data_IF_435772302367
#
_entry.id   IF_435772302367
#
_cell.length_a   1.000
_cell.length_b   1.000
_cell.length_c   1.000
_cell.angle_alpha   90.00
_cell.angle_beta   90.00
_cell.angle_gamma   90.00
#
_symmetry.space_group_name_H-M   'P 1'
#
loop_
_entity.id
_entity.type
_entity.pdbx_description
1 polymer ?
#
# COMPACT_ATOMS: atom_id res chain seq x y z
N UNK A 1 9.79 -9.05 24.62
CA UNK A 1 8.19 -9.28 23.99
C UNK A 1 8.74 -8.93 22.62
N UNK A 2 8.15 -9.25 22.11
CA UNK A 2 8.23 -9.07 20.42
C UNK A 2 8.03 -7.68 19.65
N UNK A 3 8.13 -7.15 18.88
CA UNK A 3 7.89 -5.90 18.44
C UNK A 3 6.38 -5.94 17.89
N UNK A 4 5.50 -4.91 17.98
CA UNK A 4 4.40 -4.88 17.13
C UNK A 4 4.47 -4.38 16.08
N UNK A 5 4.34 -4.33 14.68
CA UNK A 5 3.65 -3.58 13.76
C UNK A 5 2.45 -3.41 13.17
N UNK A 6 1.86 -2.61 12.93
CA UNK A 6 0.40 -1.98 12.02
C UNK A 6 0.73 -2.23 10.63
N UNK A 7 -0.04 -2.88 9.78
CA UNK A 7 0.17 -2.82 8.51
C UNK A 7 -1.41 -2.83 8.34
N UNK A 8 -1.73 -1.45 7.27
CA UNK A 8 -2.79 -0.90 6.70
C UNK A 8 -3.01 -1.55 5.20
N UNK A 9 -3.83 -1.99 4.93
CA UNK A 9 -3.87 -3.24 3.49
C UNK A 9 -3.29 -4.19 3.33
N UNK A 10 -2.98 -4.84 4.50
CA UNK A 10 -2.41 -6.03 4.94
C UNK A 10 -3.04 -6.90 4.44
N UNK A 11 -4.26 -7.33 3.97
CA UNK A 11 -4.70 -8.40 2.93
C UNK A 11 -4.78 -8.09 1.31
N UNK A 12 -3.96 -6.80 0.86
CA UNK A 12 -3.63 -6.47 -0.81
C UNK A 12 -2.30 -7.34 -0.92
N UNK A 13 -2.37 -7.24 -2.09
CA UNK A 13 -1.25 -8.06 -2.67
C UNK A 13 0.32 -7.57 -2.15
N UNK A 14 0.83 -6.13 -1.90
CA UNK A 14 2.25 -6.03 -1.20
C UNK A 14 2.27 -6.43 0.40
N UNK A 15 0.75 -5.78 0.86
CA UNK A 15 0.90 -6.09 2.10
C UNK A 15 0.32 -7.30 2.82
N UNK A 16 -0.06 -8.32 2.17
CA UNK A 16 0.18 -9.88 2.76
C UNK A 16 1.36 -10.60 2.24
N UNK A 17 2.34 -9.95 1.42
CA UNK A 17 3.65 -10.87 1.44
C UNK A 17 4.46 -9.90 2.91
N UNK A 18 4.05 -8.45 2.57
CA UNK A 18 4.78 -7.41 3.88
C UNK A 18 4.92 -8.51 5.68
N UNK A 19 3.52 -8.28 5.65
CA UNK A 19 3.03 -9.44 6.85
C UNK A 19 3.88 -10.96 7.10
N UNK A 20 4.04 -11.60 6.05
CA UNK A 20 4.87 -12.97 6.36
C UNK A 20 6.06 -12.28 6.31
N UNK A 21 6.85 -11.40 5.97
CA UNK A 21 8.33 -11.38 6.02
C UNK A 21 8.86 -10.93 7.52
N UNK A 22 7.68 -10.10 7.87
CA UNK A 22 7.27 -9.62 9.19
C UNK A 22 7.63 -10.73 10.17
N UNK A 23 6.40 -11.43 9.94
CA UNK A 23 6.34 -12.60 10.92
C UNK A 23 7.27 -13.43 11.00
N UNK A 24 7.97 -13.71 9.85
CA UNK A 24 8.80 -14.64 10.06
C UNK A 24 10.33 -14.06 10.09
N UNK A 25 10.50 -12.83 10.65
CA UNK A 25 11.38 -11.74 10.87
C UNK A 25 10.84 -11.96 12.63
N UNK A 26 10.32 -11.94 12.97
CA UNK A 26 9.87 -12.28 14.60
C UNK A 26 8.76 -11.16 15.06
N UNK A 27 8.55 -10.27 14.39
CA UNK A 27 7.36 -9.24 14.64
C UNK A 27 6.00 -9.75 15.06
N UNK A 28 5.99 -9.24 15.63
CA UNK A 28 3.90 -9.32 16.07
C UNK A 28 3.06 -8.12 15.06
N UNK A 29 2.50 -9.05 14.21
CA UNK A 29 1.44 -7.68 13.08
C UNK A 29 0.14 -8.04 13.72
N UNK A 30 -0.49 -6.71 13.12
CA UNK A 30 -1.70 -5.98 13.41
C UNK A 30 -1.89 -5.94 12.04
N UNK A 31 -3.11 -6.43 11.31
CA UNK A 31 -3.41 -6.23 9.86
C UNK A 31 -4.31 -5.37 10.08
N UNK A 32 -4.72 -3.96 9.14
CA UNK A 32 -5.94 -3.21 9.25
C UNK A 32 -6.41 -3.40 7.85
N UNK A 33 -7.37 -3.59 7.32
CA UNK A 33 -8.02 -3.64 5.70
C UNK A 33 -9.60 -3.88 5.94
N UNK A 34 -10.19 -2.62 5.21
CA UNK A 34 -11.88 -2.33 5.04
C UNK A 34 -12.27 -3.54 4.04
N UNK A 35 -11.18 -4.55 2.94
CA UNK A 35 -11.84 -5.52 1.95
C UNK A 35 -12.48 -4.93 1.44
N UNK A 36 -12.07 -3.64 0.57
CA UNK A 36 -12.43 -2.87 -0.76
C UNK A 36 -11.99 -3.55 -1.74
N UNK A 37 -10.70 -4.12 -1.45
CA UNK A 37 -9.67 -4.90 -2.98
C UNK A 37 -8.67 -6.35 -2.41
N UNK A 38 -9.64 -6.45 -1.63
CA UNK A 38 -9.24 -8.10 -0.96
C UNK A 38 -9.81 -9.01 -0.32
N UNK A 39 -9.50 -9.84 0.12
CA UNK A 39 -10.39 -10.88 0.59
C UNK A 39 -9.63 -11.62 2.03
N UNK A 40 -10.63 -11.15 3.02
CA UNK A 40 -10.20 -12.08 4.50
C UNK A 40 -9.56 -13.24 3.98
N UNK A 41 -10.05 -14.07 3.59
CA UNK A 41 -9.17 -15.43 3.63
C UNK A 41 -7.26 -15.15 3.04
N UNK A 42 -7.13 -14.18 2.60
CA UNK A 42 -5.35 -14.16 2.85
C UNK A 42 -5.11 -14.11 4.50
N UNK A 43 -6.32 -13.82 5.05
CA UNK A 43 -5.47 -13.81 6.09
C UNK A 43 -5.16 -15.54 7.08
N UNK A 44 -5.94 -16.33 6.20
CA UNK A 44 -5.94 -17.41 6.32
C UNK A 44 -4.74 -18.64 5.81
N UNK A 45 -4.33 -17.82 4.60
CA UNK A 45 -3.02 -18.00 3.57
C UNK A 45 -1.80 -17.36 4.72
N UNK A 46 -1.95 -16.52 5.03
CA UNK A 46 -0.39 -16.22 5.51
C UNK A 46 -0.71 -16.89 6.91
N UNK A 47 -1.60 -17.52 7.72
CA UNK A 47 -1.11 -18.50 8.76
C UNK A 47 -0.77 -19.55 8.18
N UNK A 48 -1.21 -20.42 7.18
CA UNK A 48 -0.66 -21.34 6.37
C UNK A 48 0.78 -21.02 5.65
N UNK A 49 1.08 -20.14 5.99
CA UNK A 49 2.67 -19.73 5.36
C UNK A 49 3.29 -19.85 6.59
N UNK A 50 3.21 -18.91 7.45
CA UNK A 50 3.55 -18.48 8.58
C UNK A 50 4.05 -19.72 9.70
N UNK A 51 2.55 -20.40 9.84
CA UNK A 51 2.46 -20.96 10.95
C UNK A 51 1.44 -19.82 11.99
N UNK A 52 1.41 -18.30 11.92
CA UNK A 52 1.12 -17.54 12.72
C UNK A 52 -0.09 -16.66 12.33
N UNK A 53 -0.94 -16.82 12.85
CA UNK A 53 -2.05 -16.52 12.64
C UNK A 53 -1.74 -14.53 12.93
N UNK A 54 -2.53 -13.90 12.37
CA UNK A 54 -2.07 -12.18 12.20
C UNK A 54 -3.27 -12.01 13.11
N UNK A 55 -3.07 -10.29 13.94
CA UNK A 55 -4.33 -9.89 14.38
C UNK A 55 -5.02 -9.31 13.04
N UNK A 56 -6.09 -9.59 13.07
CA UNK A 56 -6.98 -8.79 11.70
C UNK A 56 -8.27 -7.91 12.02
N UNK A 57 -8.24 -6.87 11.64
CA UNK A 57 -9.21 -5.61 11.93
C UNK A 57 -9.67 -5.56 11.12
N UNK A 58 -11.04 -5.81 10.27
CA UNK A 58 -11.79 -5.22 9.23
C UNK A 58 -12.57 -3.63 9.54
N UNK A 59 -11.60 -2.92 9.40
CA UNK A 59 -11.59 -1.82 9.62
C UNK A 59 -11.30 -0.15 8.35
N UNK A 60 -11.63 0.89 7.85
CA UNK A 60 -11.50 1.77 7.47
C UNK A 60 -10.56 2.71 8.09
N UNK A 61 -9.30 2.62 7.62
CA UNK A 61 -8.27 4.20 8.11
C UNK A 61 -8.98 5.37 7.93
N UNK A 62 -9.97 5.60 7.02
CA UNK A 62 -10.97 6.81 7.36
C UNK A 62 -11.42 7.13 8.67
N UNK A 63 -11.95 6.12 9.44
CA UNK A 63 -12.70 5.90 10.13
C UNK A 63 -11.85 6.37 11.54
N UNK A 64 -11.52 7.64 12.22
CA UNK A 64 -10.66 8.07 12.87
C UNK A 64 -11.08 7.51 14.34
N UNK A 65 -11.93 7.47 14.84
CA UNK A 65 -12.25 7.11 15.99
C UNK A 65 -12.38 5.37 15.91
N UNK A 66 -12.77 4.53 15.10
CA UNK A 66 -12.47 3.07 15.23
C UNK A 66 -10.96 2.92 15.21
N UNK A 67 -9.55 3.61 14.21
CA UNK A 67 -8.71 3.66 14.31
C UNK A 67 -7.93 3.79 15.38
N UNK A 68 -8.47 4.76 16.56
CA UNK A 68 -8.58 5.31 17.78
C UNK A 68 -8.18 3.76 18.94
N UNK A 69 -9.81 3.64 18.25
CA UNK A 69 -9.57 2.03 19.58
C UNK A 69 -8.62 0.91 19.17
N UNK A 70 -8.62 1.18 17.79
CA UNK A 70 -7.76 -0.19 17.69
C UNK A 70 -5.85 0.00 17.93
N UNK A 71 -6.24 1.11 17.95
CA UNK A 71 -4.61 1.82 18.79
C UNK A 71 -4.19 1.60 20.28
N UNK A 72 -5.91 1.68 20.76
CA UNK A 72 -5.70 1.45 22.32
C UNK A 72 -5.51 -0.04 22.61
N UNK A 73 -6.61 -1.25 22.01
CA UNK A 73 -6.67 -2.26 21.54
C UNK A 73 -5.33 -3.22 21.55
N UNK A 74 -4.44 -2.43 20.53
CA UNK A 74 -3.23 -3.12 20.48
C UNK A 74 -2.15 -1.99 20.71
N UNK A 75 -2.18 -1.78 21.82
CA UNK A 75 -0.99 -1.13 22.26
C UNK A 75 0.42 -1.77 22.76
N UNK A 76 1.40 -0.32 22.21
CA UNK A 76 2.61 -0.93 22.26
C UNK A 76 2.80 -1.33 20.64
N UNK A 77 2.07 -0.94 19.76
CA UNK A 77 2.37 -1.08 18.28
C UNK A 77 3.67 0.51 18.28
N UNK A 78 4.91 -0.62 17.58
CA UNK A 78 5.89 0.94 17.66
C UNK A 78 6.22 1.06 16.09
N UNK A 79 5.54 0.77 15.17
CA UNK A 79 5.41 1.38 13.81
C UNK A 79 3.99 0.88 12.99
N UNK A 80 4.28 1.93 11.75
CA UNK A 80 3.22 1.65 10.91
C UNK A 80 3.81 1.53 9.57
N UNK A 81 3.25 0.16 8.76
CA UNK A 81 3.15 0.20 7.60
C UNK A 81 2.05 0.39 6.35
N UNK A 82 2.67 1.31 6.20
CA UNK A 82 0.50 2.23 5.59
C UNK A 82 0.51 1.59 4.03
N UNK A 83 0.59 0.92 3.40
CA UNK A 83 -0.51 0.33 2.28
C UNK A 83 -2.05 0.69 1.82
N UNK A 84 -2.82 0.79 2.40
CA UNK A 84 -4.31 0.85 2.30
C UNK A 84 -4.52 2.73 1.46
N UNK A 85 -4.74 2.05 0.22
CA UNK A 85 -5.33 3.46 -0.77
C UNK A 85 -5.77 2.92 -1.63
N UNK A 86 -6.73 3.12 -2.78
CA UNK A 86 -7.27 3.27 -4.04
C UNK A 86 -6.00 3.61 -5.04
N UNK A 87 -5.69 2.58 -5.63
CA UNK A 87 -4.26 2.84 -6.70
C UNK A 87 -4.82 2.81 -7.89
N UNK A 88 -6.12 2.29 -8.39
CA UNK A 88 -6.39 1.96 -9.84
C UNK A 88 -6.52 4.01 -10.66
N UNK A 89 -5.11 3.91 -11.72
CA UNK A 89 -4.93 5.07 -12.39
C UNK A 89 -5.89 5.52 -13.25
N UNK A 90 -6.30 4.80 -13.86
CA UNK A 90 -7.72 5.56 -14.78
C UNK A 90 -8.99 5.38 -13.78
N UNK A 91 -9.61 5.02 -12.95
CA UNK A 91 -10.52 5.03 -11.87
C UNK A 91 -9.90 6.32 -11.32
N UNK A 92 -8.68 6.92 -11.31
CA UNK A 92 -8.36 8.20 -10.51
C UNK A 92 -8.84 8.92 -11.28
N UNK A 93 -8.94 9.04 -12.49
CA UNK A 93 -9.13 9.90 -13.32
C UNK A 93 -10.82 10.42 -13.56
N UNK A 94 -11.50 8.95 -13.61
CA UNK A 94 -13.02 9.21 -13.02
C UNK A 94 -14.00 9.60 -12.00
N UNK A 95 -13.04 9.21 -11.07
CA UNK A 95 -13.35 9.31 -9.44
C UNK A 95 -11.97 9.93 -8.57
N UNK A 96 -12.01 11.40 -9.32
CA UNK A 96 -10.55 11.74 -8.16
C UNK A 96 -11.12 12.31 -7.07
N UNK A 97 -12.31 12.71 -6.66
CA UNK A 97 -12.61 13.18 -4.89
C UNK A 97 -12.29 11.93 -4.20
N UNK A 98 -12.58 10.77 -4.84
CA UNK A 98 -12.93 9.18 -4.19
C UNK A 98 -11.19 9.42 -3.82
N UNK A 99 -10.71 9.30 -4.54
CA UNK A 99 -8.80 9.42 -4.36
C UNK A 99 -8.09 10.06 -2.81
N UNK A 100 -8.63 11.54 -3.62
CA UNK A 100 -8.65 12.31 -2.78
C UNK A 100 -8.64 12.01 -1.48
N UNK A 101 -9.75 11.94 -0.92
CA UNK A 101 -10.47 11.60 0.50
C UNK A 101 -9.55 10.52 0.75
N UNK A 102 -10.02 9.33 0.24
CA UNK A 102 -9.06 8.03 0.88
C UNK A 102 -7.72 8.16 1.25
N UNK A 103 -6.82 8.77 0.49
CA UNK A 103 -5.44 8.71 0.15
C UNK A 103 -5.19 9.83 1.26
N UNK A 104 -6.00 10.78 0.91
CA UNK A 104 -4.79 11.74 2.01
C UNK A 104 -5.62 11.62 3.11
N UNK A 105 -7.40 11.29 3.46
CA UNK A 105 -7.41 11.47 4.74
C UNK A 105 -6.96 10.29 5.93
N UNK A 106 -6.84 9.01 5.68
CA UNK A 106 -6.12 7.96 5.44
C UNK A 106 -4.67 8.06 6.34
N UNK A 107 -4.01 8.80 5.51
CA UNK A 107 -2.91 9.11 5.98
C UNK A 107 -2.59 10.36 7.36
N UNK A 108 -3.56 10.91 7.21
CA UNK A 108 -3.51 12.25 8.04
C UNK A 108 -3.97 11.46 9.44
N UNK A 109 -5.10 10.78 9.36
CA UNK A 109 -5.53 9.98 10.50
C UNK A 109 -4.63 9.15 11.38
N UNK A 110 -3.65 8.46 10.64
CA UNK A 110 -2.38 7.98 11.23
C UNK A 110 -1.41 8.60 11.61
N UNK A 111 -0.99 9.76 11.22
CA UNK A 111 -0.23 10.42 11.85
C UNK A 111 -0.52 11.65 12.66
N UNK A 112 -1.62 11.83 13.08
CA UNK A 112 -2.52 12.30 14.10
C UNK A 112 -2.66 11.53 15.39
N UNK A 113 -2.71 9.90 15.15
CA UNK A 113 -3.15 9.13 16.18
C UNK A 113 -1.65 8.41 16.76
N UNK A 114 -0.32 8.43 15.76
CA UNK A 114 0.79 8.13 16.07
C UNK A 114 1.28 8.97 17.09
N UNK A 115 1.52 10.44 17.37
CA UNK A 115 1.87 10.63 18.72
C UNK A 115 1.22 10.45 19.91
N UNK A 116 0.08 10.44 19.37
CA UNK A 116 -1.20 10.32 20.94
C UNK A 116 -0.69 8.86 21.62
N UNK A 117 -0.71 7.76 20.46
CA UNK A 117 -0.27 6.53 21.05
C UNK A 117 1.35 6.15 21.16
N UNK A 118 1.98 7.12 21.21
CA UNK A 118 3.62 7.09 21.27
C UNK A 118 4.20 6.17 19.96
N UNK A 119 3.43 6.06 18.63
CA UNK A 119 3.68 5.13 17.55
C UNK A 119 4.84 6.37 16.82
N UNK A 120 6.49 6.03 17.02
CA UNK A 120 7.18 7.07 16.17
C UNK A 120 7.50 6.78 14.43
N UNK A 121 7.25 5.57 13.56
CA UNK A 121 7.49 5.18 12.98
C UNK A 121 6.75 4.64 11.74
N UNK A 122 6.91 5.37 10.51
CA UNK A 122 6.20 5.07 9.82
C UNK A 122 6.60 4.83 8.67
N UNK A 123 6.66 3.66 7.53
CA UNK A 123 6.98 3.55 5.99
C UNK A 123 5.63 3.87 5.29
N UNK A 124 5.73 4.49 4.40
CA UNK A 124 4.50 5.12 3.66
C UNK A 124 4.88 4.26 2.30
N UNK A 125 3.70 3.84 1.59
CA UNK A 125 4.17 3.31 0.48
C UNK A 125 3.35 4.45 -0.79
N UNK A 126 4.90 4.88 -0.84
CA UNK A 126 4.35 6.07 -2.17
C UNK A 126 4.56 5.19 -3.44
N UNK A 127 5.38 6.17 -4.44
CA UNK A 127 5.34 5.71 -5.68
C UNK A 127 5.89 6.01 -6.68
N UNK A 128 6.49 5.42 -7.85
CA UNK A 128 6.90 5.82 -9.10
C UNK A 128 6.82 6.84 -9.53
N UNK A 129 5.10 7.17 -9.74
CA UNK A 129 4.29 8.21 -10.36
C UNK A 129 4.54 9.28 -9.68
N UNK A 130 5.29 9.97 -8.31
CA UNK A 130 5.44 10.86 -8.19
C UNK A 130 6.40 11.44 -8.70
N UNK A 131 7.35 10.73 -9.87
CA UNK A 131 8.56 11.53 -10.68
C UNK A 131 7.62 12.09 -12.09
N UNK A 132 6.50 11.47 -12.27
CA UNK A 132 5.76 11.95 -13.66
C UNK A 132 5.97 11.68 -14.88
N UNK A 133 6.40 12.54 -15.62
CA UNK A 133 7.61 12.12 -16.84
C UNK A 133 8.68 12.16 -16.58
N UNK A 134 9.78 11.32 -16.14
CA UNK A 134 11.36 11.65 -16.16
C UNK A 134 12.09 12.14 -17.09
N UNK A 135 13.10 12.80 -16.93
CA UNK A 135 13.60 13.42 -18.55
C UNK A 135 15.17 12.07 -19.03
N UNK A 136 15.61 11.44 -17.55
CA UNK A 136 16.29 10.33 -17.93
C UNK A 136 16.23 9.03 -17.41
N UNK A 137 16.35 8.32 -18.14
CA UNK A 137 16.45 6.77 -17.72
C UNK A 137 17.85 6.07 -17.14
N UNK A 138 18.10 5.24 -16.29
CA UNK A 138 17.04 4.50 -15.19
C UNK A 138 16.76 5.77 -13.81
N UNK A 139 15.54 5.78 -13.24
CA UNK A 139 15.02 6.45 -12.77
C UNK A 139 15.77 6.53 -11.68
N UNK A 140 16.09 7.31 -10.81
CA UNK A 140 17.09 7.42 -9.65
C UNK A 140 16.11 8.31 -8.46
N UNK A 141 16.19 8.31 -6.99
CA UNK A 141 16.04 9.14 -5.81
C UNK A 141 16.01 10.57 -6.34
N UNK A 142 17.20 11.03 -6.85
CA UNK A 142 17.27 12.07 -7.22
C UNK A 142 16.74 13.05 -8.07
N UNK A 143 15.59 11.82 -8.98
CA UNK A 143 15.07 12.31 -9.79
C UNK A 143 14.10 13.59 -9.66
N UNK A 144 13.90 14.61 -10.13
CA UNK A 144 12.81 15.76 -9.85
C UNK A 144 11.43 15.10 -9.44
N UNK A 145 10.90 15.71 -8.68
CA UNK A 145 9.26 15.33 -8.60
C UNK A 145 8.43 16.67 -9.79
N UNK A 146 8.15 15.70 -10.64
CA UNK A 146 7.21 16.78 -11.93
C UNK A 146 5.92 16.36 -11.55
N UNK A 147 5.12 17.31 -12.38
CA UNK A 147 3.27 17.08 -12.15
C UNK A 147 3.35 15.83 -12.63
N UNK A 148 2.46 15.44 -11.74
CA UNK A 148 1.56 13.85 -11.75
C UNK A 148 0.68 14.02 -12.58
N UNK A 149 0.91 13.06 -13.50
CA UNK A 149 -0.16 12.31 -14.56
C UNK A 149 -1.50 12.12 -13.93
N UNK A 150 -1.90 11.59 -13.32
CA UNK A 150 -3.62 11.25 -12.62
C UNK A 150 -3.75 12.01 -11.31
N UNK A 151 -4.58 11.86 -11.06
CA UNK A 151 -5.49 12.27 -9.36
C UNK A 151 -4.47 11.22 -8.35
N UNK A 152 -4.48 9.78 -9.03
CA UNK A 152 -3.81 8.58 -7.85
C UNK A 152 -2.22 9.32 -7.56
N UNK A 153 -1.60 9.43 -8.58
CA UNK A 153 -0.03 10.05 -8.67
C UNK A 153 -0.08 11.27 -7.81
N UNK A 154 -1.00 12.03 -8.08
CA UNK A 154 -1.26 13.43 -6.76
C UNK A 154 -1.57 13.25 -5.60
N UNK A 155 -1.96 12.05 -5.34
CA UNK A 155 -2.23 11.88 -3.99
C UNK A 155 -1.19 11.44 -2.86
N UNK A 156 -0.26 11.19 -4.18
CA UNK A 156 0.88 10.34 -3.39
C UNK A 156 2.31 11.78 -3.70
N UNK A 157 2.00 12.41 -4.52
CA UNK A 157 2.86 13.48 -4.03
C UNK A 157 2.41 14.39 -3.15
N UNK A 158 1.02 14.84 -2.74
CA UNK A 158 0.49 15.25 -1.69
C UNK A 158 0.89 14.71 -0.37
N UNK A 159 0.90 13.70 -0.12
CA UNK A 159 1.01 12.62 0.99
C UNK A 159 2.86 12.52 1.31
N UNK A 160 3.34 12.43 0.12
CA UNK A 160 5.11 13.07 0.65
C UNK A 160 5.24 14.05 1.51
N UNK A 161 4.54 15.25 0.93
CA UNK A 161 4.53 16.70 1.38
C UNK A 161 3.94 17.06 2.88
N UNK A 162 2.87 16.31 2.89
CA UNK A 162 2.25 15.82 4.56
C UNK A 162 3.05 15.37 5.14
N UNK A 163 3.98 14.39 4.67
CA UNK A 163 4.41 13.42 6.01
C UNK A 163 5.92 14.50 5.83
N UNK A 164 6.80 15.07 4.94
CA UNK A 164 7.48 16.38 5.29
C UNK A 164 6.78 17.46 5.93
N UNK A 165 5.93 17.79 6.08
CA UNK A 165 6.01 19.29 6.84
C UNK A 165 5.76 18.61 8.14
N UNK A 166 5.20 17.67 8.45
CA UNK A 166 4.83 16.77 9.36
C UNK A 166 6.03 16.71 10.46
N UNK A 167 7.04 16.12 9.98
CA UNK A 167 8.47 16.09 10.22
C UNK A 167 8.98 17.45 10.21
N UNK A 168 8.95 17.93 9.50
CA UNK A 168 9.52 19.46 9.65
C UNK A 168 9.11 19.97 10.93
N UNK A 169 7.70 20.04 11.42
CA UNK A 169 7.38 20.52 12.57
C UNK A 169 7.65 20.54 13.80
N UNK A 170 8.31 19.51 13.95
CA UNK A 170 8.80 18.91 14.82
C UNK A 170 8.31 17.78 15.81
N UNK A 171 7.10 17.14 14.88
CA UNK A 171 6.75 15.81 15.23
C UNK A 171 7.62 14.64 15.65
N UNK A 172 7.04 14.08 17.01
CA UNK A 172 8.29 12.95 17.12
C UNK A 172 8.35 11.83 16.43
N UNK A 173 7.50 12.07 14.89
CA UNK A 173 7.33 11.19 13.63
C UNK A 173 8.55 10.99 12.48
N UNK A 174 9.31 9.78 12.61
CA UNK A 174 10.20 9.09 11.87
C UNK A 174 9.27 8.14 10.53
N UNK A 175 9.65 9.00 9.01
CA UNK A 175 9.38 8.30 7.86
C UNK A 175 9.98 8.02 7.13
N UNK A 176 9.97 6.78 6.07
CA UNK A 176 10.30 6.33 5.20
C UNK A 176 9.27 6.25 4.42
N UNK A 177 9.90 6.90 3.10
CA UNK A 177 8.66 6.59 1.74
C UNK A 177 9.38 5.92 1.19
N UNK A 178 8.54 5.13 0.38
CA UNK A 178 9.39 3.65 -0.24
C UNK A 178 8.11 4.09 -1.91
N UNK A 179 9.25 4.54 -2.76
CA UNK A 179 8.58 4.50 -4.21
C UNK A 179 8.23 3.21 -5.04
N UNK A 180 7.18 2.45 -5.05
CA UNK A 180 7.80 1.28 -6.00
C UNK A 180 7.17 2.05 -7.30
N UNK A 181 8.31 0.90 -7.99
CA UNK A 181 7.54 0.72 -9.42
C UNK A 181 6.39 -0.47 -9.58
N UNK A 182 6.52 -1.20 -10.70
CA UNK A 182 5.28 -2.60 -10.65
C UNK A 182 6.26 -3.53 -10.04
N UNK A 183 5.77 -3.67 -8.51
CA UNK A 183 6.28 -5.17 -8.00
C UNK A 183 5.50 -6.06 -8.90
N UNK A 184 6.19 -7.15 -9.32
CA UNK A 184 5.62 -8.58 -9.70
C UNK A 184 6.04 -9.80 -8.72
N UNK A 185 5.29 -10.62 -9.09
CA UNK A 185 5.46 -12.61 -8.52
C UNK A 185 3.91 -12.63 -7.25
N UNK A 186 4.88 -13.81 -6.94
CA UNK A 186 3.50 -14.56 -6.17
C UNK A 186 4.69 -15.33 -4.60
N UNK A 187 3.86 -15.27 -3.70
CA UNK A 187 5.01 -16.12 -2.64
C UNK A 187 5.13 -17.82 -3.29
N UNK A 188 6.19 -18.29 -2.91
CA UNK A 188 6.26 -19.88 -3.57
C UNK A 188 5.29 -20.88 -3.18
N UNK A 189 5.01 -20.40 -2.10
CA UNK A 189 3.35 -21.10 -1.99
C UNK A 189 2.29 -21.43 -2.51
N UNK A 190 2.13 -20.44 -3.22
CA UNK A 190 0.99 -20.27 -3.91
C UNK A 190 -0.04 -19.59 -3.36
N UNK A 191 0.09 -19.35 -2.16
CA UNK A 191 -1.45 -18.71 -1.30
C UNK A 191 -1.33 -17.56 -1.12
N UNK A 192 -0.40 -16.70 -1.77
CA UNK A 192 -0.50 -15.32 -1.94
C UNK A 192 -0.12 -14.70 -2.61
N UNK A 193 -0.86 -13.88 -3.57
CA UNK A 193 -0.21 -13.21 -4.61
C UNK A 193 -1.05 -11.95 -4.99
N UNK A 194 -0.61 -11.34 -6.57
CA UNK A 194 -1.94 -10.68 -6.68
C UNK A 194 -3.08 -11.03 -7.35
N UNK A 195 -4.16 -11.11 -6.49
CA UNK A 195 -5.09 -11.58 -7.10
C UNK A 195 -6.44 -10.35 -7.19
N UNK A 196 -6.60 -8.94 -8.03
CA UNK A 196 -7.09 -8.32 -7.39
C UNK A 196 -8.78 -8.84 -8.47
N UNK A 197 -9.29 -7.81 -7.68
CA UNK A 197 -11.19 -7.74 -8.01
C UNK A 197 -11.45 -7.53 -9.15
N UNK A 198 -11.87 -8.41 -10.13
CA UNK A 198 -12.30 -7.96 -10.89
C UNK A 198 -11.53 -7.86 -12.36
N UNK A 199 -11.49 -6.82 -13.28
CA UNK A 199 -10.46 -6.68 -14.39
C UNK A 199 -8.95 -6.08 -14.02
N UNK A 200 -7.70 -6.76 -14.20
CA UNK A 200 -6.78 -6.47 -13.61
C UNK A 200 -6.15 -5.28 -13.77
N UNK A 201 -5.29 -4.67 -13.45
CA UNK A 201 -4.88 -3.05 -13.52
C UNK A 201 -3.17 -3.16 -13.78
N UNK A 202 -2.83 -4.44 -13.71
CA UNK A 202 -1.13 -4.43 -13.88
C UNK A 202 -1.05 -5.45 -15.02
N UNK A 203 -0.08 -5.64 -15.67
CA UNK A 203 0.26 -6.58 -16.47
C UNK A 203 0.49 -7.71 -16.48
N UNK A 204 0.48 -8.54 -15.02
CA UNK A 204 0.89 -9.61 -15.17
C UNK A 204 0.26 -10.45 -14.59
N UNK A 205 -1.12 -9.93 -14.22
CA UNK A 205 -2.48 -10.63 -13.61
C UNK A 205 -3.11 -10.84 -14.80
N UNK A 206 -3.02 -9.44 -15.83
CA UNK A 206 -4.03 -9.77 -17.09
C UNK A 206 -3.45 -11.08 -17.96
N UNK A 207 -1.73 -11.30 -18.23
CA UNK A 207 -1.13 -11.75 -18.52
C UNK A 207 -1.54 -13.55 -18.18
N UNK A 208 -1.41 -13.52 -17.33
CA UNK A 208 -1.23 -15.12 -16.44
C UNK A 208 -3.20 -15.42 -16.30
N UNK A 209 -3.89 -14.25 -16.34
CA UNK A 209 -5.32 -15.22 -16.51
C UNK A 209 -5.58 -15.09 -18.34
N UNK A 210 -5.47 -14.42 -19.00
CA UNK A 210 -5.30 -14.65 -20.33
C UNK A 210 -4.56 -16.31 -20.37
N UNK A 211 -3.42 -16.67 -20.07
CA UNK A 211 -3.10 -17.91 -20.45
C UNK A 211 -3.59 -18.97 -19.63
N UNK A 212 -4.85 -18.47 -18.29
CA UNK A 212 -5.43 -20.06 -17.94
C UNK A 212 -6.43 -19.54 -18.62
N UNK A 213 -7.14 -19.01 -19.66
CA UNK A 213 -8.36 -19.14 -20.61
C UNK A 213 -9.64 -18.22 -19.60
N UNK A 214 -8.80 -17.18 -18.66
CA UNK A 214 -10.22 -16.66 -17.71
C UNK A 214 -10.71 -15.21 -18.96
N UNK A 215 -9.78 -14.96 -19.72
CA UNK A 215 -9.59 -13.55 -20.49
C UNK A 215 -9.24 -14.86 -21.85
N UNK A 216 -10.17 -13.93 -22.98
CA UNK A 216 -9.91 -14.36 -24.14
C UNK A 216 -8.88 -13.97 -25.11
N UNK A 217 -8.17 -12.59 -24.62
CA UNK A 217 -7.41 -12.12 -25.12
C UNK A 217 -6.59 -11.07 -24.36
N UNK A 218 -5.33 -11.23 -24.63
CA UNK A 218 -4.19 -9.35 -23.96
C UNK A 218 -4.12 -8.72 -25.33
N UNK A 219 -4.21 -7.40 -25.02
CA UNK A 219 -4.50 -6.32 -26.28
C UNK A 219 -3.09 -5.71 -25.68
N UNK A 220 -2.32 -4.85 -27.04
CA UNK A 220 -0.88 -4.33 -26.81
C UNK A 220 -1.68 -3.11 -27.26
N UNK A 221 -1.65 -2.01 -26.92
CA UNK A 221 -1.96 -0.51 -26.88
C UNK A 221 -0.77 0.07 -27.44
N UNK A 222 -0.26 -0.07 -29.02
CA UNK A 222 0.58 0.48 -29.31
C UNK A 222 1.99 -0.32 -29.37
N UNK A 223 3.18 0.31 -30.33
CA UNK A 223 4.25 -0.50 -30.33
C UNK A 223 4.87 1.10 -30.86
N UNK A 224 4.99 1.91 -30.55
CA UNK A 224 5.63 3.45 -30.75
C UNK A 224 6.01 3.38 -30.09
N UNK A 225 6.49 3.54 -28.52
CA UNK A 225 7.81 3.50 -27.42
C UNK A 225 8.83 3.04 -27.77
N UNK A 226 9.56 3.98 -27.80
CA UNK A 226 11.34 3.70 -27.73
C UNK A 226 11.63 3.41 -26.82
N UNK A 227 11.88 1.91 -26.64
CA UNK A 227 12.05 0.73 -25.91
C UNK A 227 12.81 -0.10 -26.39
N UNK A 228 13.71 -0.67 -25.77
CA UNK A 228 14.43 -2.01 -26.77
C UNK A 228 14.02 -2.92 -26.72
#
# INVERSE_FOLDING_TARGET
MKKRILVTGGTGYIGSHTVVELQQSGYDVVIVDNLSNSNADVVDNIEKVTGIRPAFEKLDCLDYEGMDKLFTKYAGIEGIIHFAASKAVGESCQKPLLYYRNNLVSLINLLELMPKHNVKGIIFSSSCTVYGQPDTLPVTEAAPIKKAESPYGNTKQINEEIIRDTVASGSPVHAIMLRYFNPIGAHPSALIGELPNGVPQNLLPYVTQTAMGIREQLSVFGDDYDTP
#
